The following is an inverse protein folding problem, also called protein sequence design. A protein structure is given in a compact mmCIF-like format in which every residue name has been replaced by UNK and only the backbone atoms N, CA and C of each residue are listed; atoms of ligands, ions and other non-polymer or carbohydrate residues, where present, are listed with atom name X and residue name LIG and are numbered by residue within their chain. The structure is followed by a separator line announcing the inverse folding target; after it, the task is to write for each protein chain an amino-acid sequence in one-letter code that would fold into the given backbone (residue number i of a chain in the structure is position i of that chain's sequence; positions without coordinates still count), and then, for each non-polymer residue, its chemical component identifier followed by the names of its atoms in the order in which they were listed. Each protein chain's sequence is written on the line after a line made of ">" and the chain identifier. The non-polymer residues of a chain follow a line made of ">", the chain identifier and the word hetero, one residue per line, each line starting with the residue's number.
data_IF_295465227646
#
_entry.id   IF_295465227646
#
_cell.length_a   1.000
_cell.length_b   1.000
_cell.length_c   1.000
_cell.angle_alpha   90.00
_cell.angle_beta   90.00
_cell.angle_gamma   90.00
#
_symmetry.space_group_name_H-M   'P 1'
#
loop_
_entity.id
_entity.type
_entity.pdbx_description
1 polymer ?
#
# COMPACT_ATOMS: atom_id res chain seq x y z
N UNK A 1 20.38 -8.89 1.49
CA UNK A 1 19.72 -7.88 2.48
C UNK A 1 18.95 -7.07 1.48
N UNK A 2 17.65 -7.56 1.25
CA UNK A 2 16.83 -7.07 0.87
C UNK A 2 15.18 -7.08 0.90
N UNK A 3 14.75 -6.37 2.61
CA UNK A 3 14.06 -6.28 3.00
C UNK A 3 13.33 -4.28 3.05
N UNK A 4 13.74 -3.59 2.15
CA UNK A 4 13.90 -2.55 2.82
C UNK A 4 12.62 -1.93 2.19
N UNK A 5 12.06 -2.35 0.55
CA UNK A 5 11.21 -1.65 0.16
C UNK A 5 9.92 -1.97 0.43
N UNK A 6 9.59 -2.98 0.57
CA UNK A 6 8.57 -3.42 1.65
C UNK A 6 8.63 -2.79 3.59
N UNK A 7 8.82 -2.95 4.11
CA UNK A 7 8.96 -2.42 5.24
C UNK A 7 9.13 -0.73 4.66
N UNK A 8 9.27 -0.14 3.78
CA UNK A 8 8.86 1.66 4.01
C UNK A 8 7.36 1.63 3.44
N UNK A 9 7.13 0.55 2.35
CA UNK A 9 5.42 0.27 1.76
C UNK A 9 4.97 0.18 2.90
N UNK A 10 5.27 -0.67 4.18
CA UNK A 10 4.16 -0.81 5.11
C UNK A 10 4.50 0.58 6.22
N UNK A 11 5.21 1.52 6.55
CA UNK A 11 5.71 2.64 7.04
C UNK A 11 5.03 3.36 6.95
N UNK A 12 4.81 3.74 5.80
CA UNK A 12 4.07 4.69 4.42
C UNK A 12 2.49 4.25 5.09
N UNK A 13 2.13 3.07 4.90
CA UNK A 13 0.39 2.79 5.33
C UNK A 13 0.01 2.76 6.40
N UNK A 14 1.08 3.00 7.46
CA UNK A 14 1.21 3.11 9.07
C UNK A 14 1.10 4.77 9.21
N UNK A 15 1.90 5.43 8.93
CA UNK A 15 1.57 6.75 8.57
C UNK A 15 0.62 7.40 8.47
N UNK A 16 0.17 6.78 7.10
CA UNK A 16 -0.90 7.36 6.59
C UNK A 16 -1.93 7.23 7.17
N UNK A 17 -2.70 5.90 8.15
CA UNK A 17 -3.37 5.62 8.65
C UNK A 17 -3.45 6.65 10.06
N UNK A 18 -2.29 6.53 10.71
CA UNK A 18 -1.94 7.66 12.17
C UNK A 18 -2.52 9.28 11.62
N UNK A 19 -2.34 9.72 10.58
CA UNK A 19 -2.47 11.34 9.43
C UNK A 19 -3.75 11.30 9.66
N UNK A 20 -4.68 10.33 8.71
CA UNK A 20 -6.02 10.58 8.31
C UNK A 20 -6.59 9.64 8.98
N UNK A 21 -6.42 9.08 10.40
CA UNK A 21 -7.75 8.60 11.07
C UNK A 21 -8.55 7.18 10.28
N UNK A 22 -8.32 6.65 9.06
CA UNK A 22 -8.80 6.24 8.38
C UNK A 22 -8.12 4.72 8.45
N UNK A 23 -8.77 3.51 8.16
CA UNK A 23 -8.60 2.33 7.82
C UNK A 23 -8.81 1.80 6.50
N UNK A 24 -9.26 2.84 5.88
CA UNK A 24 -10.05 2.53 4.24
C UNK A 24 -9.30 3.65 3.23
N UNK A 25 -7.85 3.29 2.31
CA UNK A 25 -7.47 3.95 1.51
C UNK A 25 -7.87 3.70 -0.09
N UNK A 26 -8.04 4.27 -0.80
CA UNK A 26 -8.42 4.09 -2.52
C UNK A 26 -6.60 3.12 -3.12
N UNK A 27 -7.19 2.35 -4.09
CA UNK A 27 -6.33 1.72 -4.56
C UNK A 27 -5.15 2.55 -5.70
N UNK A 28 -6.11 3.88 -6.02
CA UNK A 28 -5.17 4.68 -6.66
C UNK A 28 -4.20 5.40 -5.72
N UNK A 29 -4.71 6.29 -4.80
CA UNK A 29 -4.12 6.97 -4.04
C UNK A 29 -2.89 5.79 -3.44
N UNK A 30 -3.03 4.46 -2.84
CA UNK A 30 -1.84 3.62 -2.12
C UNK A 30 -1.33 3.72 -3.42
N UNK A 31 -1.13 3.39 -4.46
CA UNK A 31 -0.42 3.03 -5.46
C UNK A 31 0.32 4.34 -5.82
N UNK A 32 0.00 5.38 -5.54
CA UNK A 32 0.62 6.92 -5.96
C UNK A 32 1.75 7.38 -4.64
N UNK A 33 0.95 6.70 -3.19
CA UNK A 33 2.04 6.72 -1.90
C UNK A 33 3.05 6.02 -2.71
N UNK A 34 2.89 4.35 -2.45
CA UNK A 34 4.28 3.40 -2.61
C UNK A 34 4.83 4.02 -4.08
N UNK A 35 4.21 4.41 -4.74
CA UNK A 35 5.26 4.70 -5.95
C UNK A 35 6.02 5.66 -5.50
N UNK A 36 5.80 6.73 -5.19
CA UNK A 36 6.58 7.82 -4.50
C UNK A 36 7.98 7.56 -3.39
N UNK A 37 7.11 6.79 -3.01
CA UNK A 37 8.06 6.27 -1.50
C UNK A 37 9.17 5.64 -2.06
N UNK A 38 8.79 4.44 -2.30
CA UNK A 38 9.44 3.18 -3.59
C UNK A 38 10.63 3.93 -4.50
N UNK A 39 9.99 4.55 -5.04
CA UNK A 39 10.40 5.10 -6.54
C UNK A 39 10.22 4.37 -7.52
N UNK A 40 10.53 4.48 -9.03
CA UNK A 40 10.91 3.25 -9.89
C UNK A 40 9.86 3.06 -10.73
N UNK A 41 8.95 1.98 -11.27
CA UNK A 41 7.83 1.40 -11.91
C UNK A 41 7.02 1.10 -11.25
N UNK A 42 5.93 1.34 -11.32
CA UNK A 42 4.63 1.13 -10.99
C UNK A 42 4.28 -0.30 -11.52
N UNK A 43 4.36 -0.86 -12.18
CA UNK A 43 4.18 -2.52 -12.85
C UNK A 43 5.61 -3.11 -12.10
N UNK A 44 6.33 -2.80 -11.87
CA UNK A 44 7.49 -3.52 -11.46
C UNK A 44 7.83 -3.63 -9.88
N UNK A 45 7.24 -2.71 -9.35
CA UNK A 45 7.62 -2.16 -8.15
C UNK A 45 6.73 -2.08 -7.31
N UNK A 46 5.44 -1.10 -7.38
CA UNK A 46 4.71 -1.16 -6.61
C UNK A 46 3.06 -2.25 -6.67
N UNK A 47 2.69 -2.97 -8.01
CA UNK A 47 2.16 -4.08 -8.24
C UNK A 47 2.86 -5.55 -7.06
N UNK A 48 3.95 -5.42 -7.72
CA UNK A 48 4.71 -6.66 -6.23
C UNK A 48 4.66 -6.70 -5.28
N UNK A 49 4.72 -5.37 -4.78
CA UNK A 49 4.98 -4.68 -3.20
C UNK A 49 3.46 -4.57 -2.57
N UNK A 50 2.53 -4.41 -3.60
CA UNK A 50 0.88 -4.48 -2.93
C UNK A 50 0.32 -5.72 -2.38
N UNK A 51 0.67 -6.69 -4.07
CA UNK A 51 0.72 -8.06 -3.86
C UNK A 51 1.19 -8.54 -2.37
N UNK A 52 2.18 -8.18 -2.31
CA UNK A 52 2.82 -8.86 -1.06
C UNK A 52 2.64 -8.30 0.22
N UNK A 53 2.12 -7.07 0.65
CA UNK A 53 1.35 -6.44 1.37
C UNK A 53 0.24 -7.53 1.84
N UNK A 54 -0.32 -7.86 0.87
CA UNK A 54 -1.86 -8.49 0.32
C UNK A 54 -1.65 -9.92 1.26
N UNK A 55 -0.53 -10.41 0.73
CA UNK A 55 -0.29 -11.87 1.28
C UNK A 55 0.16 -11.97 2.32
N UNK A 56 1.29 -10.68 3.18
CA UNK A 56 1.20 -11.28 4.34
C UNK A 56 -0.04 -10.07 5.29
N UNK A 57 -1.23 -9.87 5.07
CA UNK A 57 -2.50 -9.71 5.61
C UNK A 57 -2.39 -8.39 6.43
N UNK A 58 -1.72 -7.33 5.43
CA UNK A 58 -1.60 -5.88 6.08
C UNK A 58 -2.59 -5.43 5.50
N UNK A 59 -2.83 -5.64 4.07
CA UNK A 59 -3.92 -5.12 3.14
C UNK A 59 -5.18 -6.05 2.79
N UNK A 60 -6.02 -5.82 3.05
CA UNK A 60 -7.18 -6.65 2.34
C UNK A 60 -8.31 -5.70 1.16
N UNK A 61 -8.24 -6.19 -0.02
CA UNK A 61 -8.87 -5.81 -0.91
C UNK A 61 -10.87 -5.47 -0.95
N UNK A 62 -11.15 -4.60 -0.83
CA UNK A 62 -12.54 -4.58 -0.83
C UNK A 62 -13.28 -4.08 -2.13
N UNK A 63 -14.23 -4.22 -2.91
CA UNK A 63 -15.16 -3.73 -3.71
C UNK A 63 -16.19 -3.32 -3.58
N UNK A 64 -16.58 -1.83 -3.14
CA UNK A 64 -17.63 -1.11 -2.75
C UNK A 64 -18.00 -0.53 -3.81
N UNK A 65 -17.59 0.06 -4.45
CA UNK A 65 -18.08 1.15 -5.37
C UNK A 65 -16.85 1.18 -6.37
N UNK A 66 -16.01 1.57 -5.75
CA UNK A 66 -14.12 1.61 -6.64
C UNK A 66 -13.50 0.95 -5.52
N UNK A 67 -12.27 0.33 -6.38
CA UNK A 67 -11.77 -0.07 -5.28
C UNK A 67 -10.82 0.34 -4.35
N UNK A 68 -11.10 -0.09 -3.14
CA UNK A 68 -10.44 0.01 -1.83
C UNK A 68 -10.08 -0.56 -1.07
N UNK A 69 -8.97 -0.50 -0.44
CA UNK A 69 -8.27 -0.91 0.13
C UNK A 69 -8.37 -0.89 1.66
N UNK A 70 -8.96 -2.17 2.77
CA UNK A 70 -8.28 -2.05 4.10
C UNK A 70 -7.13 -2.54 4.42
N UNK A 71 -6.68 -1.18 4.86
CA UNK A 71 -5.50 -1.69 5.77
C UNK A 71 -5.67 -1.98 7.28
N UNK A 72 -4.76 -3.24 7.95
CA UNK A 72 -5.30 -3.80 8.88
C UNK A 72 -3.71 -3.76 9.95
#
# INVERSE_FOLDING_TARGET
>A
MGTTRFHKAKEVLEEYMKKSGRDYIHTQTLRGLILREIGGDENRTVVPTLKMLRELGVITEKKLHKWTIKIT
#
